data_IF_134266039837
#
_entry.id   IF_134266039837
#
_cell.length_a   1.000
_cell.length_b   1.000
_cell.length_c   1.000
_cell.angle_alpha   90.00
_cell.angle_beta   90.00
_cell.angle_gamma   90.00
#
_symmetry.space_group_name_H-M   'P 1'
#
loop_
_entity.id
_entity.type
_entity.pdbx_description
1 polymer ?
#
# COMPACT_ATOMS: atom_id res chain seq x y z
N UNK A 1 -33.54 -2.58 -33.51
CA UNK A 1 -31.81 -2.09 -33.53
C UNK A 1 -31.29 -1.88 -31.86
N UNK A 2 -30.27 -2.32 -31.75
CA UNK A 2 -29.49 -3.04 -30.74
C UNK A 2 -29.38 -1.65 -29.72
N UNK A 3 -30.12 -2.32 -28.26
CA UNK A 3 -30.29 -1.73 -27.31
C UNK A 3 -28.60 -1.58 -26.76
N UNK A 4 -27.83 -0.50 -26.82
CA UNK A 4 -26.51 0.22 -26.27
C UNK A 4 -26.62 -0.20 -24.93
N UNK A 5 -25.48 -1.94 -24.19
CA UNK A 5 -25.04 -2.09 -23.10
C UNK A 5 -24.30 -1.13 -22.73
N UNK A 6 -24.51 -0.35 -21.86
CA UNK A 6 -23.76 0.35 -20.74
C UNK A 6 -23.24 -0.44 -19.68
N UNK A 7 -21.78 -0.32 -19.92
CA UNK A 7 -20.74 -1.53 -19.20
C UNK A 7 -21.50 -1.29 -17.57
N UNK A 8 -21.40 -2.35 -17.05
CA UNK A 8 -21.89 -2.64 -15.85
C UNK A 8 -21.15 -1.40 -14.35
N UNK A 9 -21.95 -1.23 -13.93
CA UNK A 9 -21.50 0.05 -12.74
C UNK A 9 -20.43 -1.25 -11.31
N UNK A 10 -20.90 -2.38 -11.54
CA UNK A 10 -19.90 -3.32 -10.32
C UNK A 10 -18.80 -3.37 -10.40
N UNK A 11 -17.99 -3.37 -11.25
CA UNK A 11 -16.33 -3.52 -11.29
C UNK A 11 -15.96 -2.17 -10.31
N UNK A 12 -16.36 -1.28 -10.72
CA UNK A 12 -15.61 0.26 -10.85
C UNK A 12 -16.20 0.41 -9.06
N UNK A 13 -17.00 0.17 -8.69
CA UNK A 13 -17.70 -0.10 -7.16
C UNK A 13 -16.81 -1.08 -6.34
N UNK A 14 -16.56 -2.44 -6.82
CA UNK A 14 -15.66 -3.43 -6.81
C UNK A 14 -14.35 -2.59 -6.28
N UNK A 15 -13.76 -1.93 -7.27
CA UNK A 15 -12.74 -1.51 -6.89
C UNK A 15 -12.65 -0.69 -5.84
N UNK A 16 -13.43 0.23 -6.13
CA UNK A 16 -13.34 1.18 -5.01
C UNK A 16 -13.59 0.77 -3.89
N UNK A 17 -14.68 -0.15 -3.42
CA UNK A 17 -14.83 -0.85 -2.29
C UNK A 17 -13.32 -1.94 -1.69
N UNK A 18 -12.93 -2.61 -2.64
CA UNK A 18 -11.52 -3.13 -2.33
C UNK A 18 -10.73 -2.50 -1.77
N UNK A 19 -9.98 -0.79 -2.92
CA UNK A 19 -9.35 -0.17 -2.16
C UNK A 19 -9.45 0.77 -0.53
N UNK A 20 -11.08 0.92 -1.01
CA UNK A 20 -11.03 1.71 0.85
C UNK A 20 -11.47 0.65 1.61
N UNK A 21 -11.79 -0.38 1.59
CA UNK A 21 -11.77 -1.88 2.87
C UNK A 21 -10.63 -2.46 2.99
N UNK A 22 -9.71 -2.86 1.66
CA UNK A 22 -8.80 -3.98 1.85
C UNK A 22 -7.26 -2.60 1.73
N UNK A 23 -7.36 -2.02 0.90
CA UNK A 23 -5.60 -1.85 0.42
C UNK A 23 -5.62 -0.46 1.10
N UNK A 24 -6.60 0.42 1.59
CA UNK A 24 -6.08 1.72 2.23
C UNK A 24 -5.49 1.87 3.61
N UNK A 25 -4.49 1.77 4.31
CA UNK A 25 -4.57 2.25 5.33
C UNK A 25 -3.02 3.11 5.73
N UNK A 26 -2.76 3.61 6.86
CA UNK A 26 -1.63 5.02 7.34
C UNK A 26 -1.25 4.05 7.88
N UNK A 27 0.36 3.96 7.81
CA UNK A 27 1.42 3.33 8.70
C UNK A 27 1.23 4.64 9.73
N UNK A 28 1.39 3.77 10.96
CA UNK A 28 1.58 5.10 12.28
C UNK A 28 2.81 4.75 12.86
N UNK A 29 3.77 5.93 13.17
CA UNK A 29 4.98 5.81 13.90
C UNK A 29 4.72 5.69 15.53
N UNK A 30 4.81 4.58 15.72
CA UNK A 30 5.64 4.16 17.33
C UNK A 30 6.36 4.47 17.75
N UNK A 31 6.71 5.33 18.74
CA UNK A 31 7.76 6.33 18.99
C UNK A 31 8.60 5.44 20.19
N UNK A 32 8.08 4.15 20.72
CA UNK A 32 8.79 3.01 21.53
C UNK A 32 7.93 1.76 20.82
N UNK A 33 8.60 1.09 20.39
CA UNK A 33 8.39 -0.31 20.17
C UNK A 33 8.80 -1.51 21.23
N UNK A 34 7.40 -2.25 21.96
CA UNK A 34 7.31 -2.77 22.84
C UNK A 34 8.37 -3.89 23.00
N UNK A 35 8.47 -4.24 21.74
CA UNK A 35 9.30 -5.52 21.33
C UNK A 35 10.25 -5.61 20.43
N UNK A 36 11.37 -5.99 20.79
CA UNK A 36 12.46 -6.47 19.09
C UNK A 36 11.70 -6.84 17.79
N UNK A 37 11.94 -6.59 16.87
CA UNK A 37 11.14 -7.42 15.96
C UNK A 37 12.37 -7.31 14.55
N UNK A 38 12.16 -7.82 13.43
CA UNK A 38 12.48 -7.63 11.74
C UNK A 38 11.96 -6.51 11.12
N UNK A 39 12.87 -5.56 10.88
CA UNK A 39 12.27 -4.63 9.47
C UNK A 39 12.02 -5.47 8.00
N UNK A 40 10.57 -5.24 8.10
CA UNK A 40 10.25 -5.85 6.85
C UNK A 40 10.67 -5.49 5.34
N UNK A 41 11.64 -4.66 5.13
CA UNK A 41 11.94 -3.87 3.47
C UNK A 41 13.42 -4.45 4.05
N UNK A 42 14.20 -4.17 4.86
CA UNK A 42 15.81 -4.55 5.03
C UNK A 42 16.43 -5.54 5.65
N UNK A 43 15.69 -6.13 5.87
CA UNK A 43 15.77 -7.43 7.09
C UNK A 43 16.25 -6.96 8.15
N UNK A 44 17.16 -5.74 8.64
CA UNK A 44 17.47 -5.54 10.05
C UNK A 44 16.62 -5.25 10.97
N UNK A 45 17.13 -4.99 12.15
CA UNK A 45 16.81 -5.39 13.90
C UNK A 45 16.15 -4.25 14.17
N UNK A 46 14.50 -3.91 14.07
CA UNK A 46 14.10 -3.05 14.97
C UNK A 46 14.38 -2.95 16.98
N UNK A 47 15.05 -2.22 17.32
CA UNK A 47 15.28 -2.50 18.92
C UNK A 47 14.19 -2.35 20.06
N UNK A 48 14.11 -2.55 20.81
CA UNK A 48 13.10 -1.92 21.80
C UNK A 48 13.31 -0.49 22.61
N UNK A 49 12.06 -0.14 22.53
CA UNK A 49 12.23 1.27 22.80
C UNK A 49 12.51 1.98 21.19
N UNK A 50 12.68 1.59 20.35
CA UNK A 50 13.27 2.73 18.80
C UNK A 50 11.91 3.13 18.34
N UNK A 51 11.68 4.33 17.54
CA UNK A 51 10.91 4.25 16.59
C UNK A 51 10.72 3.56 15.37
N UNK A 52 9.73 2.89 14.83
CA UNK A 52 8.97 1.84 14.15
C UNK A 52 8.26 3.01 13.53
N UNK A 53 7.71 2.33 12.19
CA UNK A 53 6.53 2.12 11.58
C UNK A 53 5.81 1.40 11.62
N UNK A 54 4.78 0.88 12.08
CA UNK A 54 3.93 0.19 11.75
C UNK A 54 2.44 -0.05 10.62
N UNK A 55 2.39 -1.25 9.94
CA UNK A 55 1.77 -1.32 9.34
C UNK A 55 0.63 -2.40 9.72
N UNK A 56 -0.71 -2.08 10.29
CA UNK A 56 -1.56 -2.81 10.91
C UNK A 56 -1.88 -4.17 9.54
N UNK A 57 -2.20 -3.64 8.42
CA UNK A 57 -2.61 -4.46 7.44
C UNK A 57 -1.42 -5.52 6.55
N UNK A 58 -0.23 -5.76 7.12
CA UNK A 58 0.49 -6.22 6.86
C UNK A 58 0.77 -7.48 8.50
N UNK A 59 -0.02 -7.32 9.57
CA UNK A 59 0.52 -7.89 10.53
C UNK A 59 1.10 -6.39 12.06
N UNK A 60 0.35 -6.78 13.16
CA UNK A 60 0.31 -6.06 14.03
C UNK A 60 2.16 -6.31 14.75
N UNK A 61 3.17 -7.23 13.99
CA UNK A 61 4.36 -7.18 14.14
C UNK A 61 4.98 -7.01 13.22
N UNK A 62 4.63 -6.24 12.64
CA UNK A 62 5.45 -6.29 10.99
C UNK A 62 5.61 -4.70 11.55
N UNK A 63 7.04 -4.46 11.02
CA UNK A 63 7.62 -3.15 11.30
C UNK A 63 8.66 -2.73 10.61
N UNK A 64 8.87 -1.41 10.33
CA UNK A 64 9.68 -0.67 9.51
C UNK A 64 10.34 0.12 10.02
N UNK A 65 12.09 0.54 9.53
CA UNK A 65 12.41 2.04 10.47
C UNK A 65 11.72 2.61 8.93
N UNK A 66 11.75 4.21 9.44
CA UNK A 66 10.97 5.20 9.15
C UNK A 66 11.20 5.54 7.66
N UNK A 67 12.66 5.17 7.54
CA UNK A 67 13.49 5.39 6.16
C UNK A 67 12.74 4.35 5.19
N UNK A 68 13.01 3.38 6.10
CA UNK A 68 12.30 1.93 5.15
C UNK A 68 11.39 1.48 4.82
N UNK A 69 10.23 2.47 5.33
CA UNK A 69 8.42 2.69 4.62
C UNK A 69 8.86 3.61 3.61
N UNK A 70 9.25 2.74 2.26
CA UNK A 70 8.74 3.76 0.94
C UNK A 70 8.17 2.23 0.11
N UNK A 71 7.47 3.17 -0.94
CA UNK A 71 6.69 2.50 -1.99
C UNK A 71 7.93 0.98 -2.53
N UNK A 72 7.79 0.26 -3.26
CA UNK A 72 8.69 -1.03 -3.84
C UNK A 72 9.06 -0.46 -4.88
N UNK A 73 7.84 0.41 -5.66
CA UNK A 73 8.78 0.46 -6.82
C UNK A 73 9.06 1.85 -7.46
N UNK A 74 8.86 3.15 -6.65
CA UNK A 74 9.08 4.40 -6.87
C UNK A 74 10.29 4.62 -5.82
N UNK A 75 10.47 4.03 -4.70
CA UNK A 75 11.25 4.56 -3.01
C UNK A 75 10.84 5.64 -2.48
N UNK A 76 9.51 6.31 -2.77
CA UNK A 76 9.05 7.19 -1.93
C UNK A 76 8.66 7.03 -0.89
N UNK A 77 9.25 7.77 0.43
CA UNK A 77 8.84 7.50 1.80
C UNK A 77 6.93 7.78 1.24
N UNK A 78 6.62 6.87 2.61
CA UNK A 78 5.36 6.68 2.73
C UNK A 78 5.04 6.96 4.13
N UNK A 79 5.66 7.28 4.91
CA UNK A 79 5.21 7.98 6.33
C UNK A 79 4.25 8.87 6.57
N UNK A 80 3.69 8.98 6.99
CA UNK A 80 2.18 10.09 7.14
C UNK A 80 1.50 9.62 5.89
N UNK A 81 1.63 9.40 5.31
CA UNK A 81 0.83 9.16 3.53
C UNK A 81 0.04 8.07 3.97
N UNK A 82 -0.82 7.33 2.87
CA UNK A 82 -1.72 6.21 2.59
C UNK A 82 -1.15 4.96 1.65
N UNK A 83 -0.54 3.90 2.08
CA UNK A 83 -0.10 3.03 1.74
C UNK A 83 -1.21 1.57 1.23
N UNK A 84 -0.77 0.97 0.36
CA UNK A 84 -1.09 0.27 -0.38
C UNK A 84 -0.34 -1.04 -0.19
N UNK A 85 -1.47 -2.18 -0.02
CA UNK A 85 -0.80 -3.71 0.27
C UNK A 85 -0.83 -4.59 -1.22
N UNK A 86 -0.27 -5.36 -1.69
CA UNK A 86 -0.05 -6.31 -2.81
C UNK A 86 0.70 -6.68 -2.41
N UNK A 87 0.49 -8.85 -2.04
CA UNK A 87 1.48 -9.58 -2.33
C UNK A 87 2.49 -9.53 -1.26
N UNK A 88 2.30 -9.00 0.09
CA UNK A 88 3.13 -8.41 1.11
C UNK A 88 4.03 -7.76 1.35
N UNK A 89 3.93 -6.60 0.02
CA UNK A 89 4.75 -5.49 -0.41
C UNK A 89 3.72 -4.59 -1.16
N UNK A 90 4.54 -2.97 -0.15
CA UNK A 90 3.81 -1.64 -0.02
C UNK A 90 3.95 -0.96 -1.17
N UNK A 91 3.19 -0.70 -1.36
CA UNK A 91 2.64 0.56 -2.57
C UNK A 91 2.24 2.08 -2.23
N UNK A 92 2.62 3.08 -3.22
CA UNK A 92 1.93 4.27 -3.29
C UNK A 92 0.59 4.10 -4.13
N UNK A 93 -0.64 4.67 -3.78
CA UNK A 93 -1.73 4.51 -4.41
C UNK A 93 -1.46 4.87 -6.07
N UNK A 94 -0.53 5.46 -6.48
CA UNK A 94 -0.24 5.38 -8.13
C UNK A 94 -0.29 4.45 -8.20
N UNK A 95 1.56 3.87 -8.17
CA UNK A 95 1.89 2.14 -8.22
C UNK A 95 0.83 0.97 -8.50
N UNK A 96 0.14 0.85 -7.01
CA UNK A 96 -0.86 0.25 -6.54
C UNK A 96 -1.72 0.04 -7.75
N UNK A 97 -2.35 1.37 -8.44
CA UNK A 97 -3.34 1.56 -9.42
C UNK A 97 -3.11 0.71 -11.17
N UNK A 98 -1.55 1.19 -11.47
CA UNK A 98 -0.74 0.46 -12.17
C UNK A 98 -0.98 -1.31 -12.11
N UNK A 99 -1.19 -1.78 -11.13
CA UNK A 99 -0.82 -3.09 -10.68
C UNK A 99 -2.30 -3.63 -11.49
N UNK A 100 -3.46 -2.90 -10.81
CA UNK A 100 -4.16 -3.85 -11.13
C UNK A 100 -5.56 -3.11 -12.23
N UNK A 101 -5.08 -1.88 -12.78
CA UNK A 101 -5.45 -1.22 -14.30
C UNK A 101 -4.43 -0.68 -14.80
N UNK A 102 -3.38 -1.08 -15.47
CA UNK A 102 -1.76 -0.77 -16.17
C UNK A 102 -2.64 0.32 -17.31
N UNK A 103 -2.25 1.93 -17.18
CA UNK A 103 -2.01 2.52 -17.74
C UNK A 103 -1.92 2.30 -19.38
N UNK A 104 -2.13 2.92 -20.25
CA UNK A 104 -1.96 2.41 -21.40
C UNK A 104 -0.39 3.04 -21.85
N UNK A 105 0.91 2.61 -21.99
CA UNK A 105 1.76 3.06 -22.24
C UNK A 105 1.77 4.15 -23.26
N UNK A 106 0.43 4.29 -23.94
CA UNK A 106 0.97 5.10 -25.89
C UNK A 106 0.23 5.95 -25.27
N UNK A 107 -1.02 6.18 -24.63
CA UNK A 107 -1.87 7.16 -24.41
C UNK A 107 -2.21 7.63 -22.73
N UNK A 108 -1.65 7.20 -21.15
CA UNK A 108 -1.90 7.59 -19.88
C UNK A 108 -3.03 7.58 -19.67
N UNK A 109 -3.67 6.50 -20.23
CA UNK A 109 -5.44 6.50 -19.79
C UNK A 109 -5.27 5.25 -18.87
N UNK A 110 -6.42 5.26 -17.93
CA UNK A 110 -6.92 4.24 -17.42
C UNK A 110 -8.26 3.25 -18.07
N UNK A 111 -7.76 2.34 -18.39
CA UNK A 111 -9.25 1.80 -18.53
C UNK A 111 -9.56 0.68 -17.95
#
# INVERSE_FOLDING_TARGET
MPEMRLPSTSVYEEFINARNEIALDIGYVAANIPKRMECHKCSGILERDEMAVIAPKLGESTGWHPACFTCTTCEQLLVDLTYCVKDDQIYCERHYAELHKPRCAACDEVR
#
